data_IF_850223086374
#
_entry.id   IF_850223086374
#
_cell.length_a   1.000
_cell.length_b   1.000
_cell.length_c   1.000
_cell.angle_alpha   90.00
_cell.angle_beta   90.00
_cell.angle_gamma   90.00
#
_symmetry.space_group_name_H-M   'P 1'
#
loop_
_entity.id
_entity.type
_entity.pdbx_description
1 polymer ?
#
# COMPACT_ATOMS: atom_id res chain seq x y z
N UNK A 1 11.78 -1.77 -27.65
CA UNK A 1 11.93 -2.80 -27.72
C UNK A 1 9.88 -2.92 -27.45
N UNK A 2 9.27 -1.60 -27.08
CA UNK A 2 7.92 -1.61 -27.43
C UNK A 2 7.52 -1.38 -28.65
N UNK A 3 8.21 -1.01 -30.13
CA UNK A 3 8.27 -0.92 -31.13
C UNK A 3 8.39 -2.32 -31.76
N UNK A 4 8.83 -3.30 -31.55
CA UNK A 4 8.80 -4.55 -31.93
C UNK A 4 7.62 -5.42 -31.61
N UNK A 5 7.01 -4.83 -30.76
CA UNK A 5 6.01 -5.61 -30.48
C UNK A 5 4.23 -4.47 -30.48
N UNK A 6 4.88 -3.42 -30.95
CA UNK A 6 4.06 -2.28 -30.82
C UNK A 6 2.71 -2.22 -29.70
N UNK A 7 3.50 -1.56 -28.80
CA UNK A 7 2.86 -1.50 -27.64
C UNK A 7 3.39 0.12 -27.23
N UNK A 8 2.19 0.70 -26.53
CA UNK A 8 2.25 2.13 -25.84
C UNK A 8 2.80 1.52 -24.29
N UNK A 9 3.31 2.79 -23.83
CA UNK A 9 3.45 3.14 -22.51
C UNK A 9 1.92 3.03 -21.73
N UNK A 10 1.22 4.14 -22.33
CA UNK A 10 -0.27 4.52 -22.33
C UNK A 10 -1.11 3.67 -23.11
N UNK A 11 -2.04 3.14 -21.75
CA UNK A 11 -3.63 2.05 -22.82
C UNK A 11 -4.94 2.75 -22.66
N UNK A 12 -5.27 2.57 -23.48
CA UNK A 12 -7.19 2.97 -23.02
C UNK A 12 -7.92 2.27 -22.24
N UNK A 13 -8.72 2.11 -21.59
CA UNK A 13 -9.50 1.34 -21.31
C UNK A 13 -10.39 1.97 -20.33
N UNK A 14 -11.25 0.96 -19.94
CA UNK A 14 -12.95 1.32 -19.28
C UNK A 14 -12.27 1.65 -18.04
N UNK A 15 -13.16 2.08 -16.81
CA UNK A 15 -13.22 2.27 -15.51
C UNK A 15 -13.43 1.17 -15.03
N UNK A 16 -14.32 0.28 -15.84
CA UNK A 16 -14.32 -1.32 -15.12
C UNK A 16 -13.34 -1.99 -15.29
N UNK A 17 -12.87 -2.30 -16.55
CA UNK A 17 -11.54 -2.99 -17.09
C UNK A 17 -10.61 -2.98 -15.87
N UNK A 18 -10.15 -1.08 -16.19
CA UNK A 18 -9.25 -0.83 -14.85
C UNK A 18 -9.41 -1.53 -13.30
N UNK A 19 -10.52 -1.30 -13.03
CA UNK A 19 -10.70 -1.64 -11.39
C UNK A 19 -11.30 -3.05 -11.48
N UNK A 20 -12.11 -3.88 -11.78
CA UNK A 20 -12.60 -5.09 -11.85
C UNK A 20 -12.44 -6.03 -12.54
N UNK A 21 -13.25 -5.65 -14.21
CA UNK A 21 -13.15 -6.64 -14.73
C UNK A 21 -11.58 -7.38 -15.66
N UNK A 22 -10.99 -6.44 -15.45
CA UNK A 22 -9.47 -6.69 -15.84
C UNK A 22 -9.37 -6.02 -17.53
N UNK A 23 -8.48 -5.83 -17.83
CA UNK A 23 -7.33 -5.90 -19.34
C UNK A 23 -6.24 -6.60 -19.67
N UNK A 24 -6.37 -7.03 -21.09
CA UNK A 24 -4.84 -8.16 -20.76
C UNK A 24 -4.25 -6.80 -21.50
N UNK A 25 -2.66 -6.93 -20.57
CA UNK A 25 -1.65 -6.35 -21.00
C UNK A 25 -0.94 -6.55 -22.25
N UNK A 26 -1.32 -5.60 -23.57
CA UNK A 26 -1.10 -5.56 -24.84
C UNK A 26 0.73 -6.43 -25.19
N UNK A 27 1.19 -5.98 -23.76
CA UNK A 27 2.90 -6.30 -24.12
C UNK A 27 3.38 -7.61 -23.75
N UNK A 28 2.79 -7.74 -22.35
CA UNK A 28 2.95 -9.45 -21.49
C UNK A 28 2.68 -10.24 -22.47
N UNK A 29 1.32 -10.21 -23.18
CA UNK A 29 0.59 -11.60 -23.83
C UNK A 29 1.26 -11.30 -25.51
N UNK A 30 2.13 -9.90 -25.90
CA UNK A 30 2.61 -10.41 -27.47
C UNK A 30 4.12 -10.74 -27.22
N UNK A 31 4.80 -10.92 -25.62
CA UNK A 31 6.05 -11.22 -25.06
C UNK A 31 5.94 -12.61 -25.21
N UNK A 32 4.91 -12.99 -24.23
CA UNK A 32 4.90 -14.49 -24.13
C UNK A 32 4.47 -14.89 -25.51
N UNK A 33 3.74 -14.86 -26.17
CA UNK A 33 3.08 -15.34 -27.51
C UNK A 33 4.36 -15.57 -28.68
N UNK A 34 5.25 -14.46 -28.19
CA UNK A 34 6.04 -14.73 -29.08
C UNK A 34 7.61 -15.52 -28.82
N UNK A 35 7.83 -15.84 -27.55
CA UNK A 35 8.68 -16.33 -27.10
C UNK A 35 8.03 -18.50 -27.13
N UNK A 36 6.49 -18.46 -27.04
CA UNK A 36 5.93 -19.30 -26.79
C UNK A 36 6.15 -20.18 -28.50
N UNK A 37 5.57 -18.98 -29.19
CA UNK A 37 5.98 -19.36 -30.78
C UNK A 37 7.21 -19.32 -31.30
N UNK A 38 8.37 -18.78 -30.04
CA UNK A 38 10.09 -19.65 -30.98
C UNK A 38 10.30 -20.32 -29.87
N UNK A 39 10.25 -20.92 -29.27
CA UNK A 39 10.19 -22.39 -28.36
C UNK A 39 9.91 -23.27 -29.05
N UNK A 40 8.39 -23.36 -29.52
CA UNK A 40 7.94 -24.71 -30.41
C UNK A 40 8.32 -24.69 -31.64
N UNK A 41 8.51 -23.54 -32.49
CA UNK A 41 9.04 -23.03 -33.82
C UNK A 41 10.67 -23.86 -34.13
N UNK A 42 11.26 -23.25 -33.04
CA UNK A 42 12.98 -23.81 -33.38
C UNK A 42 13.44 -25.05 -32.02
N UNK A 43 12.87 -24.78 -31.41
CA UNK A 43 13.42 -25.90 -30.05
C UNK A 43 12.80 -27.09 -30.18
N UNK A 44 11.46 -27.04 -31.14
CA UNK A 44 10.80 -28.61 -30.92
C UNK A 44 9.97 -28.76 -29.80
N UNK A 45 9.90 -28.74 -28.39
CA UNK A 45 9.28 -28.66 -27.60
C UNK A 45 8.16 -28.14 -27.76
N UNK A 46 6.41 -29.00 -27.98
CA UNK A 46 5.67 -28.23 -27.43
C UNK A 46 5.30 -28.00 -26.45
N UNK A 47 5.67 -26.62 -26.47
CA UNK A 47 4.81 -26.17 -24.81
C UNK A 47 3.20 -26.34 -24.67
N UNK A 48 2.84 -27.23 -23.79
CA UNK A 48 1.58 -27.30 -23.33
C UNK A 48 0.74 -25.93 -23.35
N UNK A 49 -0.02 -25.46 -23.87
CA UNK A 49 -1.07 -24.09 -23.78
C UNK A 49 -0.89 -23.12 -23.34
N UNK A 50 -1.15 -22.10 -24.32
CA UNK A 50 -1.45 -20.96 -24.27
C UNK A 50 -1.70 -20.24 -22.78
N UNK A 51 -0.29 -19.63 -22.29
CA UNK A 51 -0.25 -19.21 -21.19
C UNK A 51 -1.65 -18.12 -20.94
N UNK A 52 -2.83 -18.68 -19.82
CA UNK A 52 -3.90 -17.72 -19.50
C UNK A 52 -3.41 -16.61 -19.56
N UNK A 53 -4.06 -15.53 -20.58
CA UNK A 53 -3.82 -14.03 -20.78
C UNK A 53 -3.92 -13.49 -19.17
N UNK A 54 -2.98 -13.03 -19.12
CA UNK A 54 -2.75 -12.09 -18.13
C UNK A 54 -3.24 -10.94 -17.48
N UNK A 55 -4.38 -10.74 -16.77
CA UNK A 55 -5.55 -9.37 -16.91
C UNK A 55 -3.88 -8.31 -15.81
N UNK A 56 -4.74 -7.40 -16.39
CA UNK A 56 -4.20 -6.18 -15.13
C UNK A 56 -5.61 -5.52 -14.68
N UNK A 57 -5.91 -5.90 -13.46
CA UNK A 57 -6.62 -4.90 -12.49
C UNK A 57 -6.33 -4.62 -10.91
N UNK A 58 -6.65 -3.74 -10.65
CA UNK A 58 -6.70 -2.60 -9.34
C UNK A 58 -7.34 -3.64 -8.03
N UNK A 59 -8.55 -4.18 -8.39
CA UNK A 59 -9.28 -4.64 -7.49
C UNK A 59 -9.76 -6.24 -7.82
N UNK A 60 -9.00 -6.96 -7.79
CA UNK A 60 -9.03 -8.74 -8.14
C UNK A 60 -10.03 -9.42 -6.54
N UNK A 61 -10.54 -8.37 -5.59
CA UNK A 61 -10.88 -9.17 -4.83
C UNK A 61 -12.02 -8.80 -4.18
N UNK A 62 -13.24 -8.62 -5.11
CA UNK A 62 -14.80 -8.96 -5.07
C UNK A 62 -15.12 -9.96 -4.35
N UNK A 63 -15.73 -9.69 -3.91
CA UNK A 63 -16.50 -10.52 -2.53
C UNK A 63 -15.40 -12.04 -2.54
N UNK A 64 -14.31 -12.03 -2.42
CA UNK A 64 -13.11 -12.93 -1.88
C UNK A 64 -12.99 -12.20 -0.49
N UNK A 65 -12.45 -13.36 0.02
CA UNK A 65 -11.62 -13.49 1.45
C UNK A 65 -10.52 -14.55 1.91
N UNK A 66 -8.95 -14.13 2.11
CA UNK A 66 -8.26 -14.90 2.51
C UNK A 66 -7.92 -14.94 3.60
N UNK A 67 -7.72 -13.37 4.03
CA UNK A 67 -7.07 -13.07 5.45
C UNK A 67 -7.97 -13.55 6.71
N UNK A 68 -7.79 -14.36 7.79
CA UNK A 68 -8.53 -14.88 9.00
C UNK A 68 -7.49 -14.38 9.82
N UNK A 69 -8.02 -13.17 10.51
CA UNK A 69 -7.87 -12.65 11.35
C UNK A 69 -8.15 -13.00 12.91
N UNK A 70 -6.81 -13.60 13.71
CA UNK A 70 -7.16 -13.86 14.86
C UNK A 70 -7.33 -12.38 15.83
N UNK A 71 -8.37 -12.17 16.70
CA UNK A 71 -8.62 -10.74 17.20
C UNK A 71 -8.21 -11.19 18.97
N UNK A 72 -7.64 -9.97 19.60
CA UNK A 72 -8.52 -9.95 21.06
C UNK A 72 -9.70 -9.56 21.37
N UNK A 73 -10.31 -10.50 22.07
CA UNK A 73 -11.86 -10.09 22.56
C UNK A 73 -12.20 -9.02 23.57
N UNK A 74 -11.39 -8.79 24.00
CA UNK A 74 -11.39 -7.66 24.89
C UNK A 74 -11.81 -8.11 26.69
N UNK A 75 -11.64 -9.46 26.84
CA UNK A 75 -12.22 -9.83 28.14
C UNK A 75 -10.69 -10.19 29.07
N UNK A 76 -9.37 -10.32 28.76
CA UNK A 76 -8.54 -10.44 29.58
C UNK A 76 -7.69 -8.75 29.70
N UNK A 77 -8.06 -8.42 28.41
CA UNK A 77 -7.28 -6.64 28.70
C UNK A 77 -8.36 -5.75 27.91
N UNK A 78 -9.28 -5.11 28.54
CA UNK A 78 -10.18 -4.03 27.45
C UNK A 78 -9.31 -3.04 26.92
N UNK A 79 -8.07 -2.60 26.91
CA UNK A 79 -7.55 -1.91 25.87
C UNK A 79 -6.90 -2.73 25.16
N UNK A 80 -7.29 -3.59 25.12
CA UNK A 80 -6.45 -4.66 23.55
C UNK A 80 -7.86 -4.79 22.38
N UNK A 81 -9.51 -4.75 23.13
CA UNK A 81 -10.46 -4.79 22.53
C UNK A 81 -10.30 -4.68 21.13
N UNK A 82 -10.11 -6.06 20.04
CA UNK A 82 -10.31 -5.59 18.63
C UNK A 82 -8.84 -6.29 18.38
N UNK A 83 -7.49 -5.77 19.19
CA UNK A 83 -6.37 -6.11 18.26
C UNK A 83 -5.99 -7.02 17.61
N UNK A 84 -5.01 -7.42 16.80
CA UNK A 84 -4.89 -8.55 15.78
C UNK A 84 -3.78 -8.84 16.23
N UNK A 85 -4.19 -10.32 16.82
CA UNK A 85 -2.97 -11.10 17.18
C UNK A 85 -1.74 -11.37 16.47
N UNK A 86 -2.65 -12.39 15.45
CA UNK A 86 -1.89 -12.60 13.93
C UNK A 86 -3.25 -12.77 12.70
N UNK A 87 -2.83 -13.02 11.53
CA UNK A 87 -3.65 -13.55 10.42
C UNK A 87 -3.13 -14.59 9.97
N UNK A 88 -4.03 -15.70 9.45
CA UNK A 88 -3.79 -16.98 8.56
C UNK A 88 -4.31 -16.63 7.62
N UNK A 89 -4.06 -17.69 6.33
CA UNK A 89 -3.99 -17.57 5.24
C UNK A 89 -5.00 -18.83 5.08
N UNK A 90 -6.49 -18.57 3.86
CA UNK A 90 -7.43 -19.70 3.61
C UNK A 90 -7.21 -20.41 2.54
N UNK A 91 -6.57 -20.08 1.55
CA UNK A 91 -6.28 -20.56 0.47
C UNK A 91 -4.74 -20.71 -0.28
N UNK A 92 -3.94 -20.40 0.78
CA UNK A 92 -2.80 -19.56 0.32
C UNK A 92 -2.50 -18.81 -0.17
N UNK A 93 -3.22 -17.87 -1.29
CA UNK A 93 -3.23 -16.79 -1.82
C UNK A 93 -2.47 -15.61 -1.40
N UNK A 94 -2.62 -15.24 -0.07
CA UNK A 94 -1.99 -14.59 0.67
C UNK A 94 -1.17 -15.01 1.75
N UNK A 95 0.05 -14.42 1.79
CA UNK A 95 1.06 -14.67 2.96
C UNK A 95 0.61 -14.82 4.34
N UNK A 96 0.65 -15.72 5.29
CA UNK A 96 -0.13 -15.16 6.82
C UNK A 96 1.30 -14.49 7.62
N UNK A 97 0.57 -13.73 9.02
CA UNK A 97 1.41 -13.36 9.47
C UNK A 97 2.50 -14.48 10.45
N UNK A 98 3.87 -14.23 10.85
CA UNK A 98 4.44 -14.52 11.92
C UNK A 98 3.94 -14.33 13.36
N UNK A 99 3.03 -14.52 13.77
CA UNK A 99 2.45 -14.50 15.63
C UNK A 99 1.90 -12.69 15.12
N UNK A 100 2.74 -11.76 16.03
CA UNK A 100 2.11 -10.40 16.10
C UNK A 100 3.35 -9.59 15.26
N UNK A 101 4.02 -10.30 14.06
CA UNK A 101 5.13 -9.67 12.93
C UNK A 101 4.57 -9.94 11.84
N UNK A 102 4.70 -8.93 10.62
CA UNK A 102 4.12 -8.72 9.39
C UNK A 102 5.78 -9.83 8.49
N UNK A 103 5.06 -10.25 7.44
CA UNK A 103 5.82 -10.97 6.31
C UNK A 103 7.01 -10.16 6.39
N UNK A 104 8.54 -10.41 6.25
CA UNK A 104 9.75 -10.15 6.57
C UNK A 104 10.06 -9.73 4.79
N UNK A 105 9.32 -10.19 3.99
CA UNK A 105 9.31 -9.91 2.40
C UNK A 105 8.66 -8.75 2.24
N UNK A 106 7.56 -8.17 2.64
CA UNK A 106 7.04 -6.76 2.71
C UNK A 106 7.87 -5.75 2.85
N UNK A 107 9.04 -5.71 4.22
CA UNK A 107 9.53 -4.77 4.28
C UNK A 107 10.94 -5.05 4.46
N UNK A 108 12.05 -5.43 3.65
CA UNK A 108 13.27 -5.76 3.78
C UNK A 108 14.05 -4.77 4.68
N UNK A 109 14.13 -3.53 4.44
CA UNK A 109 14.38 -2.69 5.35
C UNK A 109 14.18 -2.73 7.20
N UNK A 110 13.67 -4.15 7.48
CA UNK A 110 13.55 -4.13 8.44
C UNK A 110 15.14 -4.88 9.13
N UNK A 111 15.92 -5.00 8.59
CA UNK A 111 17.28 -5.62 8.72
C UNK A 111 18.52 -4.66 8.12
N UNK A 112 17.84 -4.06 7.84
CA UNK A 112 18.90 -2.45 7.12
C UNK A 112 19.68 -2.00 8.32
N UNK A 113 21.33 -2.23 8.48
CA UNK A 113 22.29 -1.40 9.10
C UNK A 113 22.17 0.02 9.26
N UNK A 114 21.76 0.92 8.86
CA UNK A 114 21.29 1.88 8.72
C UNK A 114 19.79 2.37 8.84
N UNK A 115 19.40 1.57 9.68
CA UNK A 115 17.81 2.06 10.70
C UNK A 115 18.08 1.14 11.78
N UNK A 116 17.98 1.70 12.40
CA UNK A 116 18.19 1.35 14.20
C UNK A 116 17.00 0.85 14.94
N UNK A 117 16.20 1.31 14.01
CA UNK A 117 14.60 0.65 14.47
C UNK A 117 13.89 -0.20 13.06
N UNK A 118 15.06 -0.70 12.38
CA UNK A 118 14.39 -1.51 11.00
C UNK A 118 12.91 -2.14 11.47
N UNK A 119 12.97 -3.09 13.13
CA UNK A 119 12.08 -4.32 13.05
C UNK A 119 10.68 -3.37 13.12
N UNK A 120 10.71 -1.89 13.31
CA UNK A 120 9.22 -1.40 13.67
C UNK A 120 8.32 -1.48 12.12
N UNK A 121 9.21 -1.83 11.25
CA UNK A 121 8.42 -2.18 9.96
C UNK A 121 7.24 -3.56 10.01
N UNK A 122 8.32 -4.54 11.16
CA UNK A 122 7.07 -5.67 10.87
C UNK A 122 6.40 -6.02 11.47
N UNK A 123 6.13 -4.70 12.66
CA UNK A 123 5.47 -4.98 13.88
C UNK A 123 3.26 -4.52 12.96
N UNK A 124 3.01 -6.12 13.93
CA UNK A 124 1.82 -6.00 13.80
C UNK A 124 0.53 -5.73 14.78
N UNK A 125 0.06 -4.52 14.67
CA UNK A 125 0.04 -4.09 15.91
C UNK A 125 -1.50 -2.82 15.85
N UNK A 126 -2.46 -2.80 17.20
CA UNK A 126 -3.76 -2.34 16.79
C UNK A 126 -4.77 -3.34 16.36
N UNK A 127 -6.22 -2.68 15.72
CA UNK A 127 -6.99 -3.06 15.29
C UNK A 127 -6.85 -3.07 13.47
N UNK A 128 -8.40 -3.68 12.44
CA UNK A 128 -8.43 -3.03 11.33
C UNK A 128 -9.17 -1.97 11.06
N UNK A 129 -9.13 -0.66 12.17
CA UNK A 129 -9.72 0.83 11.85
C UNK A 129 -11.31 0.63 11.73
N UNK A 130 -12.14 -0.51 12.12
CA UNK A 130 -13.46 -0.74 11.94
C UNK A 130 -13.99 -0.11 13.40
N UNK A 131 -13.35 -0.66 14.42
CA UNK A 131 -14.01 0.12 15.54
C UNK A 131 -12.26 0.08 16.67
N UNK A 132 -12.09 1.18 17.31
CA UNK A 132 -10.98 1.26 18.42
C UNK A 132 -11.43 0.24 20.11
N UNK A 133 -10.17 0.82 20.81
CA UNK A 133 -10.29 0.43 22.44
C UNK A 133 -11.14 1.55 23.17
N UNK A 134 -11.98 1.38 24.38
CA UNK A 134 -12.79 2.34 24.90
C UNK A 134 -11.69 3.20 25.88
N UNK A 135 -12.35 4.74 25.76
CA UNK A 135 -11.74 5.55 26.50
C UNK A 135 -10.64 6.13 26.13
N UNK A 136 -10.64 6.41 24.77
CA UNK A 136 -9.93 6.87 23.79
C UNK A 136 -9.49 8.92 24.69
N UNK A 137 -8.00 8.72 24.72
CA UNK A 137 -7.91 10.50 24.77
C UNK A 137 -7.31 10.88 23.80
N UNK A 138 -7.47 12.26 24.02
CA UNK A 138 -6.58 12.44 22.47
C UNK A 138 -5.05 12.93 22.27
N UNK A 139 -4.02 12.48 23.62
CA UNK A 139 -3.02 12.13 23.64
C UNK A 139 -2.43 10.68 23.15
N UNK A 140 -3.21 9.74 22.81
CA UNK A 140 -3.34 8.00 22.23
C UNK A 140 -2.77 8.86 20.82
N UNK A 141 -1.72 7.18 20.49
CA UNK A 141 -1.44 7.30 19.11
C UNK A 141 -1.83 6.01 18.60
N UNK A 142 -2.95 6.16 17.30
CA UNK A 142 -3.96 4.64 17.71
C UNK A 142 -3.29 3.88 16.66
N UNK A 143 -2.91 2.64 16.85
CA UNK A 143 -2.69 1.81 15.74
C UNK A 143 -3.64 1.15 14.74
N UNK A 144 -3.17 0.92 13.69
CA UNK A 144 -4.22 0.33 12.67
C UNK A 144 -3.63 -0.33 11.93
N UNK A 145 -3.70 -1.30 11.64
CA UNK A 145 -3.14 -2.38 10.72
C UNK A 145 -3.84 -2.46 9.58
N UNK A 146 -3.11 -1.65 7.90
CA UNK A 146 -4.04 -2.00 7.08
C UNK A 146 -3.50 -3.11 6.02
N UNK A 147 -4.00 -4.04 5.84
CA UNK A 147 -3.78 -4.35 4.64
C UNK A 147 -3.30 -4.22 3.42
N UNK A 148 -4.36 -3.53 2.45
CA UNK A 148 -3.77 -2.62 1.34
C UNK A 148 -2.51 -1.86 1.86
N UNK A 149 -1.99 -1.41 2.41
CA UNK A 149 -0.49 -0.57 2.91
C UNK A 149 0.48 -1.84 3.19
N UNK A 150 0.14 -3.21 3.65
CA UNK A 150 0.97 -4.06 4.04
C UNK A 150 1.73 -3.41 5.31
N UNK A 151 1.42 -2.87 6.27
CA UNK A 151 2.19 -1.83 7.35
C UNK A 151 0.99 -1.71 8.17
N UNK A 152 1.42 -1.64 9.81
CA UNK A 152 0.72 -0.91 10.77
C UNK A 152 1.17 0.74 11.16
N UNK A 153 0.15 1.23 10.53
CA UNK A 153 0.04 3.06 10.98
C UNK A 153 -0.57 2.99 11.79
N UNK A 154 0.21 4.47 12.25
CA UNK A 154 -0.77 5.14 13.15
C UNK A 154 -1.24 6.66 13.27
N UNK A 155 -2.72 6.50 13.96
CA UNK A 155 -3.79 7.71 13.73
C UNK A 155 -3.01 8.86 15.00
N UNK A 156 -3.29 9.94 14.78
CA UNK A 156 -3.05 11.45 16.04
C UNK A 156 -4.38 11.87 15.58
N UNK A 157 -4.95 12.60 16.99
CA UNK A 157 -5.56 13.39 16.91
C UNK A 157 -5.60 15.02 16.57
N UNK A 158 -6.25 15.30 15.99
CA UNK A 158 -6.38 16.31 15.43
C UNK A 158 -7.35 17.69 15.84
N UNK A 159 -8.58 17.23 16.17
CA UNK A 159 -9.81 18.29 16.97
C UNK A 159 -10.95 17.41 17.36
N UNK A 160 -11.48 17.89 18.26
CA UNK A 160 -12.49 17.95 18.41
C UNK A 160 -14.08 18.06 17.22
N UNK A 161 -14.84 16.99 17.64
CA UNK A 161 -15.84 17.27 16.10
C UNK A 161 -17.19 16.27 16.66
N UNK A 162 -18.52 17.00 15.54
CA UNK A 162 -19.40 16.20 16.29
C UNK A 162 -20.43 16.10 15.25
N UNK A 163 -20.69 14.24 15.10
CA UNK A 163 -21.30 13.93 13.91
C UNK A 163 -22.72 12.98 14.56
N UNK A 164 -23.43 13.80 13.77
CA UNK A 164 -25.22 13.52 13.74
C UNK A 164 -25.66 13.74 15.12
N UNK A 165 -25.06 14.83 16.04
CA UNK A 165 -25.20 15.29 17.21
C UNK A 165 -24.02 14.24 18.39
N UNK A 166 -23.64 13.48 17.71
CA UNK A 166 -22.53 12.43 18.92
C UNK A 166 -21.07 13.60 18.92
N UNK A 167 -21.06 13.50 20.14
CA UNK A 167 -19.55 14.32 20.17
C UNK A 167 -18.33 13.29 19.75
N UNK A 168 -17.73 13.33 19.06
CA UNK A 168 -16.20 12.56 19.01
C UNK A 168 -14.63 13.36 18.84
N UNK A 169 -14.14 12.31 18.74
CA UNK A 169 -12.56 13.03 18.09
C UNK A 169 -12.08 12.62 17.25
N UNK A 170 -11.85 13.72 15.89
CA UNK A 170 -10.98 13.78 14.77
C UNK A 170 -9.72 12.95 15.21
N UNK A 171 -9.31 11.87 14.39
CA UNK A 171 -8.00 11.64 14.45
C UNK A 171 -7.55 11.42 12.78
N UNK A 172 -6.42 11.37 12.45
CA UNK A 172 -5.73 11.39 10.94
C UNK A 172 -4.56 11.01 11.47
N UNK A 173 -4.10 10.44 9.85
CA UNK A 173 -2.82 9.93 9.64
C UNK A 173 -1.69 10.88 9.35
N UNK A 174 -0.89 11.19 10.04
CA UNK A 174 -0.21 12.63 10.53
C UNK A 174 0.99 12.13 9.30
N UNK A 175 1.63 13.35 8.79
CA UNK A 175 2.70 13.04 7.62
C UNK A 175 3.58 12.51 7.81
N UNK A 176 4.43 12.66 9.61
CA UNK A 176 5.06 11.45 9.47
C UNK A 176 5.40 9.97 8.78
N UNK A 177 3.64 9.61 8.93
CA UNK A 177 3.79 8.34 8.73
C UNK A 177 4.31 7.79 7.15
N UNK A 178 4.80 8.69 6.39
CA UNK A 178 5.51 8.49 5.00
C UNK A 178 6.73 9.15 5.26
N UNK A 179 7.38 9.54 6.42
CA UNK A 179 8.71 9.98 6.17
C UNK A 179 9.50 9.17 7.21
N UNK A 180 10.56 8.54 5.86
CA UNK A 180 11.11 7.41 6.47
C UNK A 180 12.59 8.33 7.06
N UNK A 181 13.04 9.50 7.34
CA UNK A 181 14.02 10.28 8.24
C UNK A 181 13.45 10.08 9.35
N UNK A 182 12.12 9.60 9.77
CA UNK A 182 11.48 9.39 11.60
C UNK A 182 12.26 7.51 11.59
N UNK A 183 13.26 7.27 12.64
CA UNK A 183 13.70 6.15 13.05
C UNK A 183 12.49 5.20 13.15
N UNK A 184 11.40 5.34 13.74
CA UNK A 184 10.02 4.68 13.53
C UNK A 184 9.70 4.15 12.08
N UNK A 185 10.07 4.54 10.91
CA UNK A 185 9.64 4.42 9.76
C UNK A 185 10.79 4.23 8.43
N UNK A 186 11.92 4.14 9.07
CA UNK A 186 13.18 3.76 8.55
C UNK A 186 13.15 2.26 8.18
N UNK A 187 12.44 1.80 8.58
CA UNK A 187 12.04 0.44 7.73
C UNK A 187 11.46 -0.26 6.76
N UNK A 188 10.70 0.93 6.55
CA UNK A 188 9.83 0.95 5.15
C UNK A 188 10.58 1.66 4.15
N UNK A 189 11.48 1.91 4.12
CA UNK A 189 12.31 2.43 3.17
C UNK A 189 12.98 1.22 1.86
N UNK A 190 12.70 1.14 0.74
CA UNK A 190 13.34 0.40 0.11
C UNK A 190 14.13 0.92 -0.75
N UNK A 191 15.83 0.91 -1.20
CA UNK A 191 16.59 1.42 -1.99
C UNK A 191 16.20 1.61 -2.99
N UNK A 192 16.70 2.82 -4.03
CA UNK A 192 15.90 2.69 -5.18
C UNK A 192 17.05 2.12 -6.05
N UNK A 193 16.62 1.15 -7.41
CA UNK A 193 17.34 0.38 -8.43
C UNK A 193 17.58 1.29 -9.50
N UNK A 194 16.74 2.61 -9.65
CA UNK A 194 16.97 3.31 -11.13
C UNK A 194 16.78 4.78 -10.38
N UNK A 195 16.54 5.30 -9.28
CA UNK A 195 16.74 6.92 -9.01
C UNK A 195 14.63 6.88 -8.99
N UNK A 196 14.17 8.50 -8.95
CA UNK A 196 12.94 8.78 -8.73
C UNK A 196 12.74 10.05 -8.59
N UNK A 197 12.17 10.99 -9.32
CA UNK A 197 11.85 12.29 -9.32
C UNK A 197 13.73 13.01 -9.41
N UNK A 198 13.89 13.63 -8.68
CA UNK A 198 15.35 14.72 -8.39
C UNK A 198 16.09 13.64 -7.61
N UNK A 199 15.68 12.26 -6.64
CA UNK A 199 16.41 11.78 -6.21
C UNK A 199 17.50 10.58 -6.95
N UNK A 200 18.70 10.53 -6.40
CA UNK A 200 19.80 9.85 -7.36
C UNK A 200 19.23 8.39 -7.33
N UNK A 201 20.01 7.65 -8.08
CA UNK A 201 20.19 5.88 -8.18
C UNK A 201 20.75 5.52 -6.93
N UNK A 202 21.66 6.10 -5.89
CA UNK A 202 21.89 5.51 -5.03
C UNK A 202 21.39 5.90 -3.55
N UNK A 203 20.33 6.75 -3.76
CA UNK A 203 19.49 7.63 -2.69
C UNK A 203 19.10 6.29 -2.12
N UNK A 204 19.06 6.40 -0.59
CA UNK A 204 18.28 5.25 -0.43
C UNK A 204 16.91 4.95 -0.21
N UNK A 205 15.98 6.22 0.17
CA UNK A 205 14.43 6.07 0.06
C UNK A 205 13.24 7.17 -0.78
N UNK A 206 12.47 6.64 -1.15
CA UNK A 206 11.67 7.78 -2.03
C UNK A 206 11.58 8.73 -1.19
N UNK A 207 11.34 10.09 -1.42
CA UNK A 207 10.72 11.88 -1.03
C UNK A 207 9.49 11.40 -0.04
N UNK A 208 9.97 11.86 1.07
CA UNK A 208 8.63 11.94 2.05
C UNK A 208 7.08 12.31 1.78
N UNK A 209 6.26 11.50 2.42
CA UNK A 209 5.06 11.56 1.78
C UNK A 209 4.48 10.20 0.46
N UNK A 210 5.58 9.24 0.06
CA UNK A 210 5.94 8.09 -0.72
C UNK A 210 5.90 6.99 0.05
N UNK A 211 5.38 5.72 0.00
CA UNK A 211 5.25 4.56 0.53
C UNK A 211 5.46 3.70 -0.78
N UNK A 212 6.34 3.15 -0.75
CA UNK A 212 7.16 2.12 -1.61
C UNK A 212 6.66 0.85 -1.45
N UNK A 213 5.62 -0.13 -2.40
CA UNK A 213 4.58 -1.22 -1.59
C UNK A 213 4.72 -2.28 -2.66
N UNK A 214 5.65 -2.03 -3.53
CA UNK A 214 6.78 -2.92 -4.52
C UNK A 214 6.86 -4.94 -3.91
N UNK A 215 7.37 -4.09 -2.65
CA UNK A 215 7.91 -5.83 -2.21
C UNK A 215 6.33 -6.49 -1.86
N UNK A 216 5.32 -6.00 -1.21
CA UNK A 216 4.01 -6.69 -1.15
C UNK A 216 3.19 -6.76 -2.38
N UNK A 217 3.52 -6.40 -3.24
CA UNK A 217 2.74 -6.25 -4.69
C UNK A 217 3.27 -6.99 -5.85
N UNK A 218 3.83 -8.05 -5.74
CA UNK A 218 5.02 -9.02 -6.54
C UNK A 218 5.74 -8.61 -7.24
N UNK A 219 6.39 -7.23 -6.43
CA UNK A 219 7.51 -6.79 -7.39
C UNK A 219 7.13 -5.54 -8.73
N UNK A 220 5.46 -5.40 -8.83
CA UNK A 220 4.57 -4.10 -9.50
C UNK A 220 5.30 -2.93 -8.81
N UNK A 221 5.43 -1.72 -9.46
CA UNK A 221 6.21 -0.40 -8.78
C UNK A 221 5.61 0.51 -8.17
N UNK A 222 4.24 0.07 -7.65
CA UNK A 222 3.13 0.83 -7.02
C UNK A 222 3.45 1.36 -5.80
N UNK A 223 3.56 2.85 -5.88
CA UNK A 223 4.20 3.86 -4.58
C UNK A 223 2.58 4.09 -4.16
N UNK A 224 2.24 4.19 -2.81
CA UNK A 224 1.76 4.57 -2.63
C UNK A 224 1.39 6.75 -1.98
N UNK A 225 0.49 7.09 -1.67
CA UNK A 225 0.58 8.29 -1.06
C UNK A 225 -0.65 8.80 -0.94
N UNK A 226 -0.70 10.42 -0.40
CA UNK A 226 -2.33 10.88 0.00
C UNK A 226 -2.64 11.29 -1.13
N UNK A 227 -3.75 11.34 -1.38
CA UNK A 227 -4.48 11.64 -2.86
C UNK A 227 -4.19 13.11 -2.94
N UNK A 228 -3.28 14.10 -4.20
CA UNK A 228 -2.51 14.81 -5.13
C UNK A 228 -1.70 15.00 -4.58
N UNK A 229 -0.93 13.87 -3.84
CA UNK A 229 0.47 14.28 -3.09
C UNK A 229 0.49 15.12 -1.97
N UNK A 230 -0.79 15.24 -1.43
CA UNK A 230 -0.56 15.98 -0.07
C UNK A 230 0.34 15.20 1.06
N UNK A 231 0.67 16.62 1.71
CA UNK A 231 2.15 15.79 2.67
C UNK A 231 3.31 15.69 2.43
N UNK A 232 3.19 15.58 0.25
CA UNK A 232 4.26 15.13 0.48
C UNK A 232 5.61 16.22 0.14
N UNK A 233 6.72 15.31 -0.14
CA UNK A 233 7.96 16.96 -0.54
C UNK A 233 7.25 17.31 -1.93
N UNK A 234 7.75 18.26 -1.74
CA UNK A 234 7.79 19.47 -3.08
C UNK A 234 8.58 19.25 -4.17
N UNK A 235 9.38 18.03 -4.25
CA UNK A 235 10.33 17.60 -5.31
C UNK A 235 9.04 17.21 -6.02
N UNK A 236 8.15 16.32 -5.20
CA UNK A 236 7.08 15.16 -5.87
C UNK A 236 6.33 16.49 -6.45
N UNK A 237 5.30 17.28 -5.73
CA UNK A 237 4.26 17.91 -6.46
C UNK A 237 4.83 18.61 -7.78
N UNK A 238 5.86 18.89 -7.89
CA UNK A 238 6.10 19.13 -8.84
C UNK A 238 6.27 18.71 -10.37
N UNK A 239 6.21 17.79 -10.19
CA UNK A 239 5.84 16.85 -11.24
C UNK A 239 4.56 16.34 -11.99
N UNK A 240 3.86 16.86 -10.94
CA UNK A 240 2.45 17.30 -11.50
C UNK A 240 1.47 18.38 -10.59
N UNK A 241 2.10 19.60 -11.53
CA UNK A 241 1.89 21.14 -11.30
C UNK A 241 0.57 21.06 -11.50
N UNK A 242 -0.66 20.22 -11.79
CA UNK A 242 -2.09 20.84 -11.95
C UNK A 242 -3.01 19.81 -10.55
N UNK A 243 -2.17 18.90 -9.69
CA UNK A 243 -2.24 18.88 -8.71
C UNK A 243 -2.81 20.47 -7.54
N UNK A 244 -3.25 20.14 -6.73
CA UNK A 244 -4.35 21.09 -5.97
C UNK A 244 -3.95 20.37 -4.42
N UNK A 245 -3.59 20.31 -3.78
CA UNK A 245 -3.40 19.31 -2.42
C UNK A 245 -4.21 20.00 -1.44
N UNK A 246 -5.41 19.71 -0.81
CA UNK A 246 -6.08 20.50 0.17
C UNK A 246 -6.25 19.16 1.54
N UNK A 247 -6.34 19.89 2.61
CA UNK A 247 -6.63 18.97 3.58
C UNK A 247 -8.36 18.02 3.86
N UNK A 248 -9.43 18.86 3.22
CA UNK A 248 -10.63 18.18 3.42
C UNK A 248 -11.03 17.15 2.55
N UNK A 249 -10.30 16.87 1.43
CA UNK A 249 -9.93 16.55 0.11
C UNK A 249 -9.22 15.06 0.02
N UNK A 250 -8.26 15.39 0.69
CA UNK A 250 -6.82 14.20 0.52
C UNK A 250 -6.60 13.80 1.93
N UNK A 251 -7.07 14.29 2.99
CA UNK A 251 -6.29 13.53 4.22
C UNK A 251 -6.90 12.55 4.41
N UNK A 252 -6.82 11.63 5.45
CA UNK A 252 -7.83 10.18 5.92
C UNK A 252 -8.17 10.59 7.20
N UNK A 253 -9.17 10.82 7.34
CA UNK A 253 -9.66 11.09 8.91
C UNK A 253 -9.91 9.97 9.23
N UNK A 254 -10.67 9.60 10.46
CA UNK A 254 -11.42 9.27 11.24
C UNK A 254 -12.06 9.76 12.43
N UNK A 255 -13.24 10.10 12.80
CA UNK A 255 -14.25 9.94 14.00
C UNK A 255 -14.46 9.24 14.62
N UNK A 256 -14.16 9.29 15.90
CA UNK A 256 -14.46 8.38 16.96
C UNK A 256 -15.12 8.89 17.92
N UNK A 257 -16.27 8.54 18.99
CA UNK A 257 -16.66 8.08 20.05
C UNK A 257 -15.98 7.99 21.24
N UNK A 258 -15.45 8.66 21.98
CA UNK A 258 -14.76 8.31 22.92
C UNK A 258 -14.43 7.55 23.91
N UNK A 259 -15.71 7.09 24.45
CA UNK A 259 -15.92 6.29 25.94
C UNK A 259 -15.84 4.84 25.04
N UNK A 260 -17.09 5.03 23.63
CA UNK A 260 -16.75 3.34 22.95
C UNK A 260 -15.43 2.80 22.52
N UNK A 261 -15.10 3.70 21.84
CA UNK A 261 -13.92 3.62 20.41
C UNK A 261 -14.72 3.58 19.28
N UNK A 262 -16.46 3.41 19.21
CA UNK A 262 -16.92 3.38 18.28
C UNK A 262 -16.77 4.81 16.62
N UNK A 263 -16.43 3.89 15.59
CA UNK A 263 -15.85 4.85 14.93
C UNK A 263 -17.44 5.40 14.57
N UNK A 264 -17.88 6.90 14.25
CA UNK A 264 -18.72 7.51 13.54
C UNK A 264 -18.71 7.76 12.22
N UNK A 265 -17.86 8.50 11.47
CA UNK A 265 -17.32 8.76 10.55
C UNK A 265 -16.13 8.79 9.71
N UNK A 266 -16.00 7.75 8.93
CA UNK A 266 -14.48 7.61 8.04
C UNK A 266 -14.08 8.15 6.84
N UNK A 267 -13.01 8.67 6.17
CA UNK A 267 -12.67 9.05 5.21
C UNK A 267 -11.85 8.20 4.82
N UNK A 268 -11.31 7.18 4.30
CA UNK A 268 -9.84 6.45 4.42
C UNK A 268 -9.96 7.05 2.44
N UNK A 269 -8.56 7.79 2.46
CA UNK A 269 -8.06 8.38 1.30
C UNK A 269 -6.61 7.83 0.86
N UNK A 270 -6.59 7.31 -0.24
CA UNK A 270 -4.99 7.04 -0.81
C UNK A 270 -5.27 7.33 -2.27
N UNK A 271 -3.64 7.06 -2.83
CA UNK A 271 -3.49 7.41 -4.36
C UNK A 271 -2.53 6.38 -4.38
N UNK A 272 -2.73 5.36 -5.81
CA UNK A 272 -2.20 5.08 -6.20
C UNK A 272 -1.26 5.38 -7.44
N UNK A 273 0.30 5.51 -7.36
CA UNK A 273 0.82 6.02 -8.15
C UNK A 273 1.65 4.68 -8.75
N UNK A 274 2.07 4.87 -9.96
CA UNK A 274 3.01 3.93 -10.89
C UNK A 274 4.71 4.82 -11.09
N UNK A 275 5.96 3.99 -10.74
CA UNK A 275 6.80 4.28 -10.91
C UNK A 275 7.67 4.42 -12.06
N UNK A 276 7.63 4.96 -12.74
CA UNK A 276 8.12 4.94 -14.47
C UNK A 276 9.52 5.86 -14.70
N UNK A 277 10.66 4.90 -14.72
CA UNK A 277 12.03 5.34 -15.64
C UNK A 277 12.18 4.80 -16.83
N UNK A 278 12.63 6.15 -17.27
CA UNK A 278 13.35 5.89 -18.45
C UNK A 278 14.13 4.80 -19.02
N UNK A 279 14.24 4.04 -19.82
CA UNK A 279 15.14 2.92 -19.82
C UNK A 279 15.71 3.01 -21.42
N UNK A 280 17.33 3.30 -21.30
CA UNK A 280 17.75 3.70 -22.49
C UNK A 280 18.13 2.77 -23.71
N UNK A 281 17.55 1.43 -23.59
CA UNK A 281 17.27 0.19 -24.50
C UNK A 281 15.92 0.13 -24.70
N UNK A 282 15.10 0.77 -24.39
CA UNK A 282 13.77 0.88 -24.37
C UNK A 282 12.63 1.63 -25.24
N UNK A 283 13.31 2.14 -26.59
CA UNK A 283 12.67 2.66 -27.27
C UNK A 283 11.28 1.98 -27.59
#
# INVERSE_FOLDING_TARGET
>A
MMDLFDVSPFVNVTVDQLIFSGYQAPMINKVVNKLVWFVNNLIGIKLLNETAPQYVLLNSENATTDQLYHVWTGKSDRQKTGFILRWDNMTNASLPSEGNSLPESWWPGFNATWCEKGKSALKLDGTNGDYFQNFIKKTDRLPVFIYDLCRTSYLTYDRDVTVEGIPGYRFVLPADEFNTTNPDNCGFCNPLKYGAYETPKDARCMPTGLLDLSNCQNGAPIMLSKPHFYQAEPVVSRFVPRFKPNYDADETMLDLEPYTGTVLAAQKRSQINVLVNQLVHIK
#
